data_IF_908380895262
#
_entry.id   IF_908380895262
#
_cell.length_a   1.000
_cell.length_b   1.000
_cell.length_c   1.000
_cell.angle_alpha   90.00
_cell.angle_beta   90.00
_cell.angle_gamma   90.00
#
_symmetry.space_group_name_H-M   'P 1'
#
loop_
_entity.id
_entity.type
_entity.pdbx_description
1 polymer ?
#
# COMPACT_ATOMS: atom_id res chain seq x y z
N UNK A 1 45.76 21.56 21.56
CA UNK A 1 45.99 20.16 22.12
C UNK A 1 44.17 19.15 21.98
N UNK A 2 43.72 19.90 22.41
CA UNK A 2 42.40 19.45 22.33
C UNK A 2 41.29 18.75 21.33
N UNK A 3 41.80 18.43 19.92
CA UNK A 3 41.01 18.33 18.28
C UNK A 3 41.41 17.03 18.30
N UNK A 4 42.55 16.64 18.47
CA UNK A 4 42.94 15.23 18.43
C UNK A 4 42.05 13.93 18.63
N UNK A 5 41.55 14.37 19.92
CA UNK A 5 40.96 13.15 20.67
C UNK A 5 40.05 12.53 20.27
N UNK A 6 38.84 13.40 19.41
CA UNK A 6 37.86 13.32 19.10
C UNK A 6 37.42 12.27 17.89
N UNK A 7 38.30 12.82 16.98
CA UNK A 7 39.01 11.56 15.53
C UNK A 7 38.48 10.42 16.09
N UNK A 8 39.60 9.67 17.17
CA UNK A 8 39.79 8.25 17.15
C UNK A 8 38.45 7.79 17.81
N UNK A 9 37.58 8.59 18.65
CA UNK A 9 36.35 7.95 18.89
C UNK A 9 34.84 8.06 17.77
N UNK A 10 35.11 8.68 16.77
CA UNK A 10 34.41 9.28 16.31
C UNK A 10 33.77 8.28 14.83
N UNK A 11 35.50 7.83 14.30
CA UNK A 11 35.56 6.60 13.16
C UNK A 11 34.48 5.45 13.77
N UNK A 12 34.24 4.70 14.59
CA UNK A 12 33.54 3.33 14.90
C UNK A 12 32.04 3.84 14.82
N UNK A 13 31.86 5.14 15.01
CA UNK A 13 30.40 5.40 15.15
C UNK A 13 29.97 5.81 13.94
N UNK A 14 30.82 6.48 12.96
CA UNK A 14 30.60 6.56 11.84
C UNK A 14 30.56 5.26 10.37
N UNK A 15 31.55 4.57 11.14
CA UNK A 15 31.74 3.28 10.51
C UNK A 15 30.58 2.83 10.37
N UNK A 16 30.13 2.38 11.90
CA UNK A 16 28.57 1.67 12.55
C UNK A 16 27.39 2.02 11.47
N UNK A 17 26.70 3.46 11.91
CA UNK A 17 26.26 4.48 11.06
C UNK A 17 26.22 4.22 9.98
N UNK A 18 27.18 4.36 8.66
CA UNK A 18 26.92 3.84 7.26
C UNK A 18 26.62 2.54 7.42
N UNK A 19 26.78 1.71 8.08
CA UNK A 19 26.75 0.14 8.39
C UNK A 19 24.99 0.21 8.07
N UNK A 20 24.75 0.36 9.71
CA UNK A 20 23.26 0.67 9.77
C UNK A 20 22.65 1.36 8.13
N UNK A 21 23.25 2.46 7.71
CA UNK A 21 22.38 2.94 6.47
C UNK A 21 22.64 2.21 5.30
N UNK A 22 23.53 1.48 5.45
CA UNK A 22 24.18 0.44 4.02
C UNK A 22 23.10 -0.85 4.10
N UNK A 23 22.55 -1.24 5.33
CA UNK A 23 22.09 -2.51 5.65
C UNK A 23 20.84 -2.59 6.01
N UNK A 24 19.86 -1.35 6.31
CA UNK A 24 18.76 -1.01 6.37
C UNK A 24 17.86 -1.52 5.11
N UNK A 25 18.16 -1.18 3.82
CA UNK A 25 17.34 -1.43 2.74
C UNK A 25 17.41 -3.18 2.14
N UNK A 26 18.53 -3.51 2.72
CA UNK A 26 18.20 -5.06 3.10
C UNK A 26 17.01 -5.59 4.04
N UNK A 27 17.48 -5.08 4.88
CA UNK A 27 16.95 -5.73 6.38
C UNK A 27 15.33 -5.40 6.64
N UNK A 28 15.01 -4.40 5.68
CA UNK A 28 13.89 -3.97 5.71
C UNK A 28 13.60 -3.35 4.01
N UNK A 29 13.52 -4.38 3.16
CA UNK A 29 12.92 -4.77 1.73
C UNK A 29 11.63 -3.97 1.30
N UNK A 30 11.89 -2.50 1.24
CA UNK A 30 10.76 -2.03 0.45
C UNK A 30 10.11 -1.79 -0.63
N UNK A 31 8.90 -3.01 -0.75
CA UNK A 31 8.40 -3.20 -1.97
C UNK A 31 7.69 -2.69 -3.13
N UNK A 32 8.49 -1.14 -3.74
CA UNK A 32 7.96 -0.10 -4.51
C UNK A 32 7.53 -0.07 -5.66
N UNK A 33 8.24 -1.50 -5.85
CA UNK A 33 7.58 -2.04 -7.46
C UNK A 33 6.10 -2.25 -6.98
N UNK A 34 5.13 -2.49 -6.56
CA UNK A 34 3.79 -3.08 -6.40
C UNK A 34 3.00 -1.24 -6.46
N UNK A 35 3.64 -0.13 -6.20
CA UNK A 35 2.97 0.96 -6.02
C UNK A 35 3.54 1.60 -7.43
N UNK A 36 4.41 1.55 -8.12
CA UNK A 36 4.43 1.85 -9.43
C UNK A 36 4.12 1.14 -10.47
N UNK A 37 3.51 0.43 -10.43
CA UNK A 37 2.58 -0.75 -11.55
C UNK A 37 1.17 0.15 -11.43
N UNK A 38 0.58 0.80 -10.63
CA UNK A 38 -0.63 1.32 -10.06
C UNK A 38 -0.75 2.46 -11.03
N UNK A 39 -1.99 2.72 -11.76
CA UNK A 39 -2.07 3.51 -12.31
C UNK A 39 -1.86 5.08 -11.56
N UNK A 40 -1.62 6.13 -11.84
CA UNK A 40 -0.71 7.29 -11.06
C UNK A 40 -1.55 8.03 -10.38
N UNK A 41 -3.34 8.32 -11.12
CA UNK A 41 -4.47 8.26 -10.27
C UNK A 41 -4.62 7.92 -9.06
N UNK A 42 -4.00 6.23 -9.12
CA UNK A 42 -4.09 5.56 -7.46
C UNK A 42 -2.87 5.48 -6.54
N UNK A 43 -1.92 5.99 -7.03
CA UNK A 43 -0.73 6.17 -6.48
C UNK A 43 -0.28 7.16 -5.44
N UNK A 44 -0.81 8.37 -5.55
CA UNK A 44 -1.27 9.24 -4.84
C UNK A 44 -1.94 9.10 -3.66
N UNK A 45 -3.22 8.17 -3.57
CA UNK A 45 -3.86 7.31 -2.58
C UNK A 45 -2.73 6.96 -1.28
N UNK A 46 -1.83 5.89 -2.19
CA UNK A 46 -0.74 4.67 -1.06
C UNK A 46 0.19 5.73 -0.14
N UNK A 47 0.15 6.96 -0.34
CA UNK A 47 1.04 7.40 0.48
C UNK A 47 0.20 8.56 1.39
N UNK A 48 -1.23 8.61 1.19
CA UNK A 48 -2.14 9.23 1.80
C UNK A 48 -3.26 8.61 2.79
N UNK A 49 -3.33 7.71 2.68
CA UNK A 49 -4.44 6.87 3.06
C UNK A 49 -3.95 5.75 3.49
N UNK A 50 -4.92 5.12 5.03
CA UNK A 50 -4.00 3.83 5.67
C UNK A 50 -4.66 2.59 4.60
N UNK A 51 -4.10 1.56 4.39
CA UNK A 51 -4.22 0.38 3.68
C UNK A 51 -5.09 -0.16 4.84
N UNK A 52 -6.10 -0.99 3.76
CA UNK A 52 -6.21 -1.16 2.56
C UNK A 52 -7.22 0.21 2.26
N UNK A 53 -6.90 0.69 1.30
CA UNK A 53 -7.69 1.85 0.32
C UNK A 53 -8.77 1.49 -0.32
N UNK A 54 -9.98 1.98 -0.14
CA UNK A 54 -11.21 1.24 -0.68
C UNK A 54 -11.63 2.50 -2.03
N UNK A 55 -11.87 1.88 -3.18
CA UNK A 55 -11.78 2.25 -4.12
C UNK A 55 -13.42 1.73 -5.25
N UNK A 56 -13.75 2.55 -5.42
CA UNK A 56 -15.15 2.59 -6.21
C UNK A 56 -14.93 2.86 -7.47
N UNK A 57 -15.79 2.62 -8.73
CA UNK A 57 -15.85 3.40 -10.04
C UNK A 57 -17.29 3.67 -10.23
N UNK A 58 -17.79 5.52 -10.58
CA UNK A 58 -18.83 5.85 -10.22
C UNK A 58 -20.06 4.78 -11.32
N UNK A 59 -19.97 4.06 -12.00
CA UNK A 59 -20.80 3.69 -12.81
C UNK A 59 -20.65 1.96 -12.83
N UNK A 60 -20.46 1.81 -11.21
CA UNK A 60 -20.34 0.10 -10.68
C UNK A 60 -20.95 0.57 -9.52
N UNK A 61 -21.51 -0.59 -9.23
CA UNK A 61 -21.98 -0.05 -7.45
C UNK A 61 -21.13 -1.31 -6.64
N UNK A 62 -19.57 -2.11 -7.18
CA UNK A 62 -18.78 -3.08 -6.96
C UNK A 62 -17.54 -1.89 -5.93
N UNK A 63 -17.40 -2.19 -4.94
CA UNK A 63 -16.49 -1.92 -4.02
C UNK A 63 -15.07 -2.63 -3.87
N UNK A 64 -14.27 -1.88 -3.99
CA UNK A 64 -12.72 -2.84 -4.12
C UNK A 64 -11.86 -2.42 -3.12
N UNK A 65 -10.98 -3.39 -2.13
CA UNK A 65 -10.45 -3.25 -1.16
C UNK A 65 -9.00 -3.27 -1.80
N UNK A 66 -7.80 -2.25 -2.01
CA UNK A 66 -6.82 -2.05 -2.35
C UNK A 66 -5.50 -2.46 -1.17
N UNK A 67 -4.99 -3.79 -1.92
CA UNK A 67 -4.18 -4.41 -0.75
C UNK A 67 -2.95 -4.96 -1.52
N UNK A 68 -1.59 -4.77 -0.91
CA UNK A 68 -0.56 -5.07 -2.37
C UNK A 68 -0.45 -5.24 -3.62
N UNK A 69 -0.71 -4.26 -3.86
CA UNK A 69 -1.33 -4.40 -5.41
C UNK A 69 -2.02 -4.72 -6.14
N UNK A 70 -3.23 -5.33 -5.37
CA UNK A 70 -4.26 -6.33 -5.91
C UNK A 70 -5.42 -5.30 -5.44
N UNK A 71 -6.51 -5.65 -6.33
CA UNK A 71 -8.11 -5.26 -6.17
C UNK A 71 -8.36 -6.12 -5.65
N UNK A 72 -9.17 -6.36 -4.14
CA UNK A 72 -10.24 -7.08 -3.62
C UNK A 72 -11.29 -7.06 -3.74
N UNK A 73 -11.89 -7.79 -4.28
CA UNK A 73 -13.95 -7.34 -4.47
C UNK A 73 -14.13 -7.49 -3.34
N UNK A 74 -15.24 -6.52 -2.27
CA UNK A 74 -16.25 -6.84 -1.52
C UNK A 74 -17.57 -7.27 -2.02
N UNK A 75 -18.04 -8.27 -1.52
CA UNK A 75 -19.06 -8.85 -2.02
C UNK A 75 -20.06 -7.73 -2.31
N UNK A 76 -20.17 -7.66 -0.71
CA UNK A 76 -21.87 -6.65 -0.34
C UNK A 76 -21.39 -5.76 0.77
N UNK A 77 -22.68 -4.88 1.07
CA UNK A 77 -22.20 -4.03 1.74
C UNK A 77 -22.60 -5.04 3.05
N UNK A 78 -23.07 -5.36 4.16
CA UNK A 78 -22.59 -7.01 5.12
C UNK A 78 -21.29 -7.13 5.35
N UNK A 79 -20.86 -7.39 4.01
CA UNK A 79 -19.39 -7.49 4.08
C UNK A 79 -18.43 -6.33 4.62
N UNK A 80 -18.35 -5.49 4.08
CA UNK A 80 -18.03 -4.19 4.22
C UNK A 80 -18.08 -4.01 5.67
N UNK A 81 -19.54 -3.87 6.04
CA UNK A 81 -19.18 -3.58 7.30
C UNK A 81 -18.89 -4.41 8.03
N UNK A 82 -18.69 -5.19 8.13
CA UNK A 82 -18.72 -6.64 9.14
C UNK A 82 -16.99 -6.49 9.13
N UNK A 83 -16.60 -6.11 8.08
CA UNK A 83 -15.02 -5.69 7.78
C UNK A 83 -14.44 -4.50 8.47
N UNK A 84 -15.49 -3.97 9.31
CA UNK A 84 -15.19 -2.56 10.17
C UNK A 84 -14.51 -1.10 8.88
N UNK A 85 -15.39 -1.02 7.79
CA UNK A 85 -15.01 -0.38 6.62
C UNK A 85 -15.52 0.92 6.62
N UNK A 86 -15.30 1.80 6.70
CA UNK A 86 -16.22 3.34 6.57
C UNK A 86 -16.33 3.62 5.18
N UNK A 87 -17.69 4.44 4.90
CA UNK A 87 -17.57 4.78 3.86
C UNK A 87 -17.15 5.92 3.32
N UNK A 88 -16.65 7.32 4.62
CA UNK A 88 -16.13 8.06 4.34
C UNK A 88 -14.59 7.97 3.67
N UNK A 89 -14.23 6.77 3.97
CA UNK A 89 -12.75 6.28 3.24
C UNK A 89 -12.93 5.90 2.12
N UNK A 90 -14.18 5.60 1.05
CA UNK A 90 -14.05 4.84 0.04
C UNK A 90 -14.20 5.86 -1.18
N UNK A 91 -12.88 5.80 -1.83
CA UNK A 91 -12.05 6.80 -3.34
C UNK A 91 -13.11 6.48 -4.12
N UNK A 92 -13.69 7.45 -4.57
CA UNK A 92 -13.88 7.15 -6.41
C UNK A 92 -13.09 7.55 -7.45
N UNK A 93 -13.05 6.37 -7.78
CA UNK A 93 -11.96 6.64 -9.13
C UNK A 93 -12.78 5.93 -10.56
N UNK A 94 -11.39 6.83 -11.37
CA UNK A 94 -11.79 5.88 -12.90
C UNK A 94 -12.05 4.65 -13.04
N UNK A 95 -13.16 3.72 -13.98
CA UNK A 95 -13.08 2.09 -13.52
C UNK A 95 -11.99 1.68 -14.58
N UNK A 96 -11.28 2.35 -15.54
CA UNK A 96 -10.35 2.11 -16.27
C UNK A 96 -8.96 1.39 -15.50
N UNK A 97 -8.60 2.42 -14.35
CA UNK A 97 -7.85 2.22 -13.45
C UNK A 97 -7.93 1.24 -12.13
N UNK A 98 -9.25 1.04 -12.00
CA UNK A 98 -9.21 0.24 -11.32
C UNK A 98 -9.45 -0.77 -12.22
N UNK A 99 -10.21 -1.04 -13.20
CA UNK A 99 -9.70 -2.39 -14.05
C UNK A 99 -8.10 -2.59 -14.08
N UNK A 100 -7.41 -1.97 -14.62
CA UNK A 100 -6.06 -2.26 -14.73
C UNK A 100 -5.02 -2.85 -13.47
N UNK A 101 -5.22 -2.51 -12.38
CA UNK A 101 -5.21 -3.10 -11.24
C UNK A 101 -5.69 -5.00 -10.97
N UNK A 102 -4.53 -5.87 -11.23
CA UNK A 102 -4.79 -6.94 -11.06
C UNK A 102 -5.63 -7.84 -10.15
N UNK A 103 -6.38 -8.62 -10.29
CA UNK A 103 -7.78 -8.92 -9.02
C UNK A 103 -6.88 -10.17 -7.96
N UNK A 104 -7.65 -10.09 -7.05
CA UNK A 104 -6.84 -10.51 -5.37
C UNK A 104 -7.52 -11.52 -5.17
N UNK A 105 -7.33 -11.76 -3.63
CA UNK A 105 -8.68 -12.92 -3.62
C UNK A 105 -9.88 -11.82 -2.59
N UNK A 106 -11.01 -12.35 -3.11
CA UNK A 106 -12.06 -11.54 -2.86
C UNK A 106 -12.48 -11.44 -1.12
N UNK A 107 -13.27 -10.81 -0.76
CA UNK A 107 -13.93 -10.55 0.60
C UNK A 107 -15.10 -10.92 0.32
N UNK A 108 -15.78 -12.07 1.32
CA UNK A 108 -15.26 -13.26 1.52
C UNK A 108 -14.41 -13.80 0.21
N UNK A 109 -13.58 -15.05 0.77
CA UNK A 109 -12.71 -15.78 -0.36
C UNK A 109 -13.61 -16.65 -0.61
N UNK A 110 -14.63 -16.87 -1.00
CA UNK A 110 -15.79 -17.46 -1.00
C UNK A 110 -16.95 -16.71 -1.84
N UNK A 111 -17.03 -15.74 -2.42
CA UNK A 111 -17.70 -14.36 -3.10
C UNK A 111 -17.24 -14.88 -4.36
N UNK A 112 -16.57 -15.44 -5.07
CA UNK A 112 -16.37 -15.77 -6.08
C UNK A 112 -16.12 -14.52 -7.57
N UNK A 113 -16.29 -14.16 -8.32
CA UNK A 113 -16.17 -13.19 -9.60
C UNK A 113 -16.82 -11.99 -9.40
N UNK A 114 -16.79 -10.78 -9.42
CA UNK A 114 -17.74 -10.09 -9.42
C UNK A 114 -18.89 -9.97 -10.79
N UNK A 115 -20.31 -10.61 -10.17
CA UNK A 115 -21.56 -10.34 -11.17
C UNK A 115 -21.37 -11.76 -11.92
N UNK A 116 -20.80 -12.92 -11.63
CA UNK A 116 -21.48 -14.19 -11.46
C UNK A 116 -22.74 -14.77 -10.72
#
# INVERSE_FOLDING_TARGET
ALQRSLAGAMIPYAVWALFTVVALPWLFPINQGVVANLPADIQHLVGQEPYPILLKCATSPHIYALDEGKKRWIKDIPTFEAAGFQWRDVHTELCRDIDAIPDGLPIPPDAGVPGA
#
